data_IF_692189437412
#
_entry.id   IF_692189437412
#
_cell.length_a   1.000
_cell.length_b   1.000
_cell.length_c   1.000
_cell.angle_alpha   90.00
_cell.angle_beta   90.00
_cell.angle_gamma   90.00
#
_symmetry.space_group_name_H-M   'P 1'
#
loop_
_entity.id
_entity.type
_entity.pdbx_description
1 polymer ?
#
# COMPACT_ATOMS: atom_id res chain seq x y z
N UNK A 1 5.43 -1.75 24.26
CA UNK A 1 6.41 -1.84 23.19
C UNK A 1 7.32 -1.25 23.77
N UNK A 2 8.54 -1.86 23.12
CA UNK A 2 10.06 -1.24 23.71
C UNK A 2 10.31 -0.59 21.64
N UNK A 3 10.89 0.36 21.84
CA UNK A 3 11.21 1.30 20.39
C UNK A 3 11.65 0.66 19.45
N UNK A 4 13.41 -0.15 19.99
CA UNK A 4 13.80 -0.94 19.58
C UNK A 4 13.30 -2.63 18.55
N UNK A 5 12.35 -2.95 19.41
CA UNK A 5 11.15 -3.68 18.66
C UNK A 5 10.35 -3.46 17.84
N UNK A 6 9.78 -2.31 17.78
CA UNK A 6 9.09 -1.68 16.81
C UNK A 6 9.98 -1.37 15.47
N UNK A 7 11.25 -0.72 15.76
CA UNK A 7 11.93 -0.53 14.68
C UNK A 7 12.36 -1.91 13.53
N UNK A 8 12.57 -2.91 14.36
CA UNK A 8 12.81 -4.39 13.98
C UNK A 8 12.35 -5.17 13.31
N UNK A 9 11.23 -4.93 13.88
CA UNK A 9 9.55 -5.69 13.23
C UNK A 9 9.36 -4.66 11.76
N UNK A 10 9.36 -3.35 11.88
CA UNK A 10 9.63 -2.48 10.85
C UNK A 10 10.85 -2.87 9.21
N UNK A 11 11.89 -3.02 10.40
CA UNK A 11 13.20 -3.28 9.05
C UNK A 11 12.72 -4.45 8.57
N UNK A 12 12.46 -5.57 9.35
CA UNK A 12 12.32 -7.30 8.94
C UNK A 12 10.81 -7.27 8.45
N UNK A 13 9.73 -6.20 7.92
CA UNK A 13 8.75 -6.21 6.88
C UNK A 13 9.21 -6.38 5.44
N UNK A 14 9.15 -7.14 4.91
CA UNK A 14 9.03 -7.00 3.54
C UNK A 14 7.84 -7.66 2.73
N UNK A 15 7.28 -6.86 1.45
CA UNK A 15 6.97 -7.40 0.61
C UNK A 15 7.21 -8.69 -0.54
N UNK A 16 6.13 -9.87 -0.32
CA UNK A 16 6.14 -10.96 -1.36
C UNK A 16 6.46 -10.18 -2.96
N UNK A 17 7.75 -11.03 -3.79
CA UNK A 17 7.59 -10.65 -4.92
C UNK A 17 6.61 -10.81 -5.73
N UNK A 18 6.60 -10.16 -6.67
CA UNK A 18 5.44 -10.18 -7.63
C UNK A 18 4.65 -11.91 -8.47
N UNK A 19 6.11 -12.71 -8.38
CA UNK A 19 5.83 -14.46 -9.14
C UNK A 19 5.40 -14.33 -7.39
N UNK A 20 5.70 -14.80 -6.27
CA UNK A 20 5.25 -14.96 -5.24
C UNK A 20 3.46 -15.26 -4.75
N UNK A 21 3.05 -14.27 -5.61
CA UNK A 21 1.66 -13.82 -5.38
C UNK A 21 0.82 -15.16 -6.01
N UNK A 22 -0.14 -15.76 -5.14
CA UNK A 22 -0.94 -16.72 -5.96
C UNK A 22 -1.59 -16.65 -7.01
N UNK A 23 -1.18 -17.00 -7.84
CA UNK A 23 -1.64 -17.59 -9.65
C UNK A 23 -2.86 -18.30 -9.53
N UNK A 24 -3.55 -18.65 -8.66
CA UNK A 24 -4.41 -19.58 -8.69
C UNK A 24 -5.98 -18.85 -8.96
N UNK A 25 -5.81 -17.59 -8.62
CA UNK A 25 -7.45 -16.66 -8.45
C UNK A 25 -7.50 -17.16 -6.64
N UNK A 26 -7.99 -16.20 -6.18
CA UNK A 26 -8.29 -16.30 -4.76
C UNK A 26 -9.37 -15.62 -4.93
N UNK A 27 -10.23 -16.73 -3.61
CA UNK A 27 -11.74 -15.75 -3.61
C UNK A 27 -11.43 -15.10 -2.03
N UNK A 28 -12.73 -13.90 -1.94
CA UNK A 28 -12.58 -12.55 -1.22
C UNK A 28 -12.33 -12.96 0.28
N UNK A 29 -12.31 -13.92 0.55
CA UNK A 29 -12.19 -14.44 1.95
C UNK A 29 -11.01 -14.85 2.13
N UNK A 30 -10.04 -15.34 1.03
CA UNK A 30 -8.45 -15.99 1.05
C UNK A 30 -7.25 -14.93 0.60
N UNK A 31 -8.30 -14.22 0.02
CA UNK A 31 -7.69 -12.31 -0.37
C UNK A 31 -7.09 -11.86 1.27
N UNK A 32 -8.68 -11.38 1.89
CA UNK A 32 -8.25 -11.28 2.80
C UNK A 32 -7.71 -11.41 3.82
N UNK A 33 -7.34 -13.53 4.19
CA UNK A 33 -6.47 -13.72 4.49
C UNK A 33 -5.08 -13.84 4.32
N UNK A 34 -4.89 -13.91 3.06
CA UNK A 34 -3.51 -12.87 2.81
C UNK A 34 -2.97 -12.15 2.94
N UNK A 35 -3.86 -11.05 2.34
CA UNK A 35 -3.56 -9.56 3.04
C UNK A 35 -3.03 -9.44 4.49
N UNK A 36 -4.43 -10.01 5.11
CA UNK A 36 -3.63 -9.91 6.78
C UNK A 36 -2.25 -10.71 7.11
N UNK A 37 -2.47 -12.04 6.61
CA UNK A 37 -0.99 -12.33 6.80
C UNK A 37 0.06 -11.86 6.70
N UNK A 38 0.57 -10.68 5.43
CA UNK A 38 1.21 -9.69 4.78
C UNK A 38 1.46 -8.80 6.28
N UNK A 39 0.36 -8.60 6.76
CA UNK A 39 -0.08 -7.36 7.35
C UNK A 39 -0.07 -7.52 8.93
N UNK A 40 0.70 -8.57 8.93
CA UNK A 40 0.28 -9.71 10.52
C UNK A 40 1.15 -8.72 11.39
N UNK A 41 2.49 -7.99 11.28
CA UNK A 41 3.19 -7.41 12.12
C UNK A 41 2.28 -6.02 12.80
N UNK A 42 1.69 -5.45 11.27
CA UNK A 42 0.63 -4.01 11.98
C UNK A 42 -0.58 -4.20 11.64
N UNK A 43 -1.08 -4.90 12.98
CA UNK A 43 -2.34 -5.36 13.58
C UNK A 43 -3.70 -4.00 12.70
N UNK A 44 -3.43 -2.76 12.77
CA UNK A 44 -4.11 -1.33 12.72
C UNK A 44 -4.82 -1.70 11.24
N UNK A 45 -3.84 -2.24 10.34
CA UNK A 45 -4.05 -2.10 8.74
C UNK A 45 -4.13 -3.47 8.72
N UNK A 46 -5.06 -4.24 9.06
CA UNK A 46 -5.83 -5.38 8.59
C UNK A 46 -7.00 -5.13 7.76
N UNK A 47 -7.27 -5.84 6.83
CA UNK A 47 -8.14 -5.87 5.93
C UNK A 47 -9.53 -6.67 6.06
N UNK A 48 -10.66 -6.14 5.57
CA UNK A 48 -12.03 -7.14 6.04
C UNK A 48 -12.48 -7.54 4.48
N UNK A 49 -13.17 -8.04 4.09
CA UNK A 49 -13.55 -8.47 2.71
C UNK A 49 -14.78 -7.55 2.60
N UNK A 50 -15.68 -6.55 3.18
CA UNK A 50 -16.24 -5.89 3.23
C UNK A 50 -15.52 -4.27 2.51
N UNK A 51 -14.48 -4.00 3.10
CA UNK A 51 -13.37 -3.47 3.01
C UNK A 51 -12.69 -3.38 1.39
N UNK A 52 -12.55 -4.28 1.06
CA UNK A 52 -11.97 -4.99 -0.20
C UNK A 52 -13.45 -5.06 -1.19
N UNK A 53 -14.19 -5.15 -0.57
CA UNK A 53 -15.77 -5.13 -1.67
C UNK A 53 -15.92 -3.65 -1.60
N UNK A 54 -15.93 -2.66 -1.06
CA UNK A 54 -16.35 -1.13 -1.33
C UNK A 54 -15.04 -0.76 -2.01
N UNK A 55 -13.69 -1.28 -2.26
CA UNK A 55 -13.03 -0.89 -3.37
C UNK A 55 -13.64 -1.24 -4.57
N UNK A 56 -14.43 -2.01 -4.92
CA UNK A 56 -14.73 -2.42 -6.15
C UNK A 56 -15.41 -1.69 -6.50
N UNK A 57 -16.71 -1.54 -5.34
CA UNK A 57 -17.62 -0.71 -5.53
C UNK A 57 -17.40 0.83 -6.14
N UNK A 58 -16.51 1.30 -5.19
CA UNK A 58 -15.88 2.78 -5.49
C UNK A 58 -15.10 2.61 -6.78
N UNK A 59 -15.25 1.75 -7.82
CA UNK A 59 -14.31 1.23 -8.70
C UNK A 59 -12.91 1.44 -8.89
N UNK A 60 -12.12 1.53 -7.47
CA UNK A 60 -10.43 1.72 -6.91
C UNK A 60 -10.19 0.21 -7.70
N UNK A 61 -10.94 -0.77 -7.84
CA UNK A 61 -10.38 -2.17 -8.09
C UNK A 61 -11.46 -3.06 -9.37
N UNK A 62 -10.61 -3.86 -9.73
CA UNK A 62 -11.33 -4.22 -10.67
C UNK A 62 -12.72 -5.79 -9.81
N UNK A 63 -13.40 -6.08 -10.31
CA UNK A 63 -14.54 -6.94 -10.00
C UNK A 63 -13.95 -7.74 -10.37
N UNK A 64 -13.89 -9.23 -9.67
CA UNK A 64 -13.17 -9.99 -9.36
C UNK A 64 -13.82 -11.09 -10.41
N UNK A 65 -13.10 -12.09 -11.09
CA UNK A 65 -13.05 -12.95 -12.41
C UNK A 65 -13.76 -13.65 -12.13
N UNK A 66 -14.79 -14.65 -12.37
CA UNK A 66 -15.25 -15.81 -11.77
C UNK A 66 -15.32 -15.88 -10.46
N UNK A 67 -15.49 -14.74 -9.63
CA UNK A 67 -15.56 -14.51 -8.15
C UNK A 67 -14.48 -15.29 -7.57
N UNK A 68 -13.24 -14.96 -8.32
CA UNK A 68 -12.00 -15.25 -7.93
C UNK A 68 -10.74 -13.69 -7.93
N UNK A 69 -10.44 -13.22 -7.73
CA UNK A 69 -9.29 -12.16 -7.88
C UNK A 69 -7.80 -12.70 -8.15
N UNK A 70 -7.41 -11.79 -9.67
CA UNK A 70 -6.21 -12.45 -10.12
C UNK A 70 -5.01 -11.72 -9.20
N UNK A 71 -3.78 -12.62 -9.75
CA UNK A 71 -2.75 -12.01 -9.36
C UNK A 71 -2.27 -10.47 -9.31
N UNK A 72 -2.76 -10.18 -10.27
CA UNK A 72 -2.57 -8.10 -10.32
C UNK A 72 -4.03 -7.69 -9.65
N UNK A 73 -5.22 -8.39 -9.38
CA UNK A 73 -5.61 -7.21 -8.29
C UNK A 73 -5.57 -7.59 -7.02
N UNK A 74 -4.36 -8.57 -6.71
CA UNK A 74 -4.00 -8.50 -5.67
C UNK A 74 -2.63 -8.03 -5.12
N UNK A 75 -1.82 -7.38 -6.47
CA UNK A 75 -1.08 -6.46 -5.93
C UNK A 75 -1.16 -5.57 -6.26
N UNK A 76 -2.54 -5.02 -7.35
CA UNK A 76 -3.20 -3.70 -6.82
C UNK A 76 -3.45 -3.37 -5.25
N UNK A 77 -4.39 -4.71 -4.42
CA UNK A 77 -4.94 -4.27 -3.28
C UNK A 77 -3.52 -4.35 -2.35
N UNK A 78 -2.64 -4.88 -2.51
CA UNK A 78 -1.53 -4.07 -1.63
C UNK A 78 -1.05 -2.75 -1.29
N UNK A 79 -1.37 -2.40 -2.45
CA UNK A 79 -0.86 -0.81 -3.08
C UNK A 79 -2.09 -0.01 -2.57
N UNK A 80 -3.17 -0.30 -2.75
CA UNK A 80 -4.68 0.50 -2.34
C UNK A 80 -4.02 0.50 -0.38
N UNK A 81 -4.20 -0.61 0.22
CA UNK A 81 -4.70 -1.18 1.56
C UNK A 81 -3.16 0.05 2.00
N UNK A 82 -2.01 -0.47 1.39
CA UNK A 82 -0.93 0.17 2.16
C UNK A 82 -1.06 1.97 1.83
N UNK A 83 -1.83 2.85 1.01
CA UNK A 83 -1.46 3.87 0.88
C UNK A 83 -2.81 4.44 1.22
N UNK A 84 -4.12 3.81 1.38
CA UNK A 84 -5.52 4.35 2.31
C UNK A 84 -4.95 4.82 3.84
N UNK A 85 -3.80 4.75 4.23
CA UNK A 85 -3.27 5.58 5.48
C UNK A 85 -2.77 6.44 5.23
N UNK A 86 -2.18 7.48 4.34
CA UNK A 86 -2.02 8.67 3.81
C UNK A 86 -2.37 9.28 2.94
N UNK A 87 -3.45 8.97 1.63
CA UNK A 87 -4.10 8.86 1.02
C UNK A 87 -5.89 8.84 1.43
N UNK A 88 -6.75 9.45 1.12
CA UNK A 88 -8.18 9.11 0.21
C UNK A 88 -8.16 8.25 -0.87
N UNK A 89 -9.92 8.20 -0.56
CA UNK A 89 -10.03 7.18 -1.56
C UNK A 89 -9.78 7.97 -3.01
N UNK A 90 -9.80 8.87 -3.19
CA UNK A 90 -10.13 9.79 -4.72
C UNK A 90 -8.97 10.20 -5.12
N UNK A 91 -7.63 10.17 -4.16
CA UNK A 91 -6.27 10.19 -4.42
C UNK A 91 -5.95 9.22 -4.86
N UNK A 92 -6.28 7.74 -3.98
CA UNK A 92 -5.96 6.56 -4.75
C UNK A 92 -6.41 6.58 -6.12
N UNK A 93 -7.41 6.41 -6.09
CA UNK A 93 -8.18 6.36 -7.64
C UNK A 93 -7.29 7.02 -8.78
N UNK A 94 -6.97 8.11 -8.66
CA UNK A 94 -6.19 9.08 -9.32
C UNK A 94 -4.66 8.02 -9.81
N UNK A 95 -4.22 8.26 -9.06
CA UNK A 95 -2.82 7.30 -8.76
C UNK A 95 -2.73 6.39 -9.68
N UNK A 96 -3.53 5.16 -9.08
CA UNK A 96 -3.97 3.45 -9.41
C UNK A 96 -4.53 4.01 -10.92
N UNK A 97 -5.29 4.79 -11.31
CA UNK A 97 -5.49 4.85 -12.96
C UNK A 97 -3.92 5.37 -13.92
N UNK A 98 -3.16 6.65 -13.30
CA UNK A 98 -2.27 6.70 -14.09
C UNK A 98 -1.41 5.84 -13.88
N UNK A 99 -1.38 5.07 -13.12
CA UNK A 99 -0.48 3.86 -12.89
C UNK A 99 -0.59 2.98 -14.13
N UNK A 100 -1.79 2.20 -14.04
CA UNK A 100 -2.40 1.76 -14.92
C UNK A 100 -2.18 2.21 -16.48
N UNK A 101 -2.16 3.59 -16.70
CA UNK A 101 -2.16 3.96 -17.98
C UNK A 101 -0.95 3.58 -18.29
N UNK A 102 0.47 4.16 -17.41
CA UNK A 102 1.30 3.84 -17.75
C UNK A 102 2.52 2.31 -17.72
N UNK A 103 2.31 1.75 -16.63
CA UNK A 103 2.67 0.84 -16.51
C UNK A 103 1.36 -0.53 -16.45
N UNK A 104 2.13 -1.75 -16.64
CA UNK A 104 1.64 -3.29 -16.35
C UNK A 104 1.58 -3.38 -14.78
N UNK A 105 0.93 -3.92 -14.44
CA UNK A 105 0.81 -4.76 -12.42
C UNK A 105 1.60 -4.77 -12.15
N UNK A 106 2.63 -5.40 -12.91
CA UNK A 106 3.97 -6.31 -12.45
C UNK A 106 4.81 -4.87 -12.05
N UNK A 107 4.99 -4.63 -13.03
CA UNK A 107 6.26 -3.73 -13.23
C UNK A 107 5.63 -2.13 -11.69
N UNK A 108 4.98 -1.65 -11.80
CA UNK A 108 4.56 -0.52 -10.21
C UNK A 108 4.12 -1.62 -8.93
N UNK A 109 3.72 -2.47 -8.74
CA UNK A 109 4.43 -3.90 -7.96
C UNK A 109 5.45 -3.64 -7.51
N UNK A 110 6.09 -4.18 -8.28
CA UNK A 110 7.92 -4.47 -8.24
C UNK A 110 8.59 -3.16 -7.89
N UNK A 111 8.25 -1.76 -8.40
CA UNK A 111 8.74 -0.46 -7.96
C UNK A 111 8.56 -0.34 -6.68
N UNK A 112 7.07 0.18 -6.20
CA UNK A 112 6.85 -0.02 -5.24
C UNK A 112 7.23 -0.58 -3.88
N UNK A 113 7.44 -1.72 -4.23
CA UNK A 113 7.89 -2.87 -3.46
C UNK A 113 9.31 -2.12 -2.84
N UNK A 114 10.16 -2.02 -3.98
CA UNK A 114 11.48 -1.44 -4.02
C UNK A 114 11.53 -0.55 -3.32
N UNK A 115 10.82 0.90 -3.22
CA UNK A 115 10.87 2.12 -3.08
C UNK A 115 10.61 1.84 -1.66
N UNK A 116 9.22 0.96 -1.03
CA UNK A 116 9.08 0.96 0.45
C UNK A 116 10.50 0.75 1.02
N UNK A 117 11.38 -0.85 0.72
CA UNK A 117 12.00 -1.63 1.36
C UNK A 117 12.98 -0.50 1.58
N UNK A 118 13.82 0.76 0.59
CA UNK A 118 14.34 1.68 0.68
C UNK A 118 14.29 2.70 1.46
N UNK A 119 12.65 3.30 1.68
CA UNK A 119 12.14 3.84 2.89
C UNK A 119 12.59 3.43 4.20
N UNK A 120 11.91 2.05 4.51
CA UNK A 120 11.85 1.24 5.52
C UNK A 120 13.80 1.32 5.85
N UNK A 121 14.69 1.28 5.14
CA UNK A 121 16.44 0.87 5.44
C UNK A 121 16.20 2.38 5.75
N UNK A 122 16.36 3.54 5.04
CA UNK A 122 16.62 4.54 5.24
C UNK A 122 16.20 4.68 7.10
N UNK A 123 15.27 4.77 7.09
CA UNK A 123 14.15 5.12 8.43
C UNK A 123 15.14 4.67 9.62
N UNK A 124 15.84 3.16 9.35
CA UNK A 124 16.56 2.57 10.63
C UNK A 124 17.64 2.78 10.85
N UNK A 125 18.13 3.27 10.19
CA UNK A 125 19.90 3.49 9.87
C UNK A 125 19.85 5.33 10.34
N UNK A 126 18.93 5.91 11.10
CA UNK A 126 19.03 6.74 11.85
C UNK A 126 18.98 7.08 13.52
N UNK A 127 19.96 6.63 14.46
CA UNK A 127 20.07 6.67 15.20
C UNK A 127 20.42 8.23 16.20
N UNK A 128 19.56 8.93 16.07
CA UNK A 128 19.01 9.25 17.41
C UNK A 128 17.36 9.68 17.14
N UNK A 129 16.14 9.82 18.41
CA UNK A 129 15.36 9.84 18.35
C UNK A 129 14.82 11.17 19.37
N UNK A 130 15.11 12.11 18.59
CA UNK A 130 14.35 13.52 18.97
C UNK A 130 12.88 13.71 18.93
N UNK A 131 12.46 14.28 19.16
CA UNK A 131 10.41 15.18 19.23
C UNK A 131 11.04 15.28 17.70
N UNK A 132 11.88 16.57 17.03
CA UNK A 132 12.07 16.87 15.89
C UNK A 132 12.29 15.80 14.58
N UNK A 133 12.87 14.62 14.44
CA UNK A 133 12.79 13.34 13.98
C UNK A 133 11.38 13.09 13.98
N UNK A 134 10.43 12.79 14.82
CA UNK A 134 9.10 12.75 14.81
C UNK A 134 8.13 13.68 14.05
N UNK A 135 8.50 14.83 14.44
CA UNK A 135 7.60 15.97 13.47
C UNK A 135 8.71 16.26 12.80
N UNK A 136 9.47 15.85 12.14
CA UNK A 136 9.75 15.93 10.60
C UNK A 136 9.04 14.31 9.59
N UNK A 137 9.26 13.73 10.38
CA UNK A 137 8.26 12.46 9.36
C UNK A 137 6.78 12.68 9.50
N UNK A 138 6.15 13.06 10.41
CA UNK A 138 4.57 13.81 9.94
C UNK A 138 4.69 14.88 8.87
N UNK A 139 5.33 15.84 9.44
CA UNK A 139 5.40 17.50 8.58
C UNK A 139 5.70 16.28 7.26
N UNK A 140 7.01 15.59 6.53
CA UNK A 140 7.02 15.21 5.13
C UNK A 140 5.69 14.25 4.96
N UNK A 141 4.95 13.72 5.57
CA UNK A 141 3.89 12.34 5.44
C UNK A 141 2.82 13.30 5.08
N UNK A 142 2.50 14.64 5.95
CA UNK A 142 1.49 15.55 5.25
C UNK A 142 2.09 16.54 3.83
N UNK A 143 3.41 16.74 4.16
CA UNK A 143 3.55 17.31 2.83
C UNK A 143 3.39 16.56 1.48
N UNK A 144 3.59 15.18 1.63
CA UNK A 144 3.65 14.34 0.43
C UNK A 144 2.10 14.24 0.07
N UNK A 145 1.39 14.03 1.01
CA UNK A 145 -0.34 14.11 0.68
C UNK A 145 -0.85 15.61 -0.23
N UNK A 146 -0.24 16.74 0.71
CA UNK A 146 -0.77 18.04 -0.08
C UNK A 146 0.09 18.28 -1.75
N UNK A 147 1.31 18.06 -1.46
CA UNK A 147 1.52 17.24 -3.15
C UNK A 147 0.54 16.76 -3.74
N UNK A 148 0.44 15.27 -3.45
CA UNK A 148 -0.64 14.88 -4.46
C UNK A 148 -1.88 15.40 -4.53
N UNK A 149 -2.26 15.86 -3.32
CA UNK A 149 -3.54 17.47 -3.98
C UNK A 149 -3.30 18.23 -5.08
N UNK A 150 -2.33 18.98 -4.84
CA UNK A 150 -2.05 19.66 -5.74
C UNK A 150 -1.74 19.64 -6.95
N UNK A 151 -0.77 17.87 -7.42
CA UNK A 151 -0.80 17.58 -8.73
C UNK A 151 -1.99 17.14 -9.57
N UNK A 152 -3.16 16.81 -8.37
CA UNK A 152 -4.71 16.10 -8.83
C UNK A 152 -5.36 17.02 -8.97
N UNK A 153 -5.52 18.52 -8.39
CA UNK A 153 -6.24 19.69 -8.82
C UNK A 153 -5.62 20.33 -10.00
N UNK A 154 -4.43 20.10 -10.72
CA UNK A 154 -4.00 20.35 -12.03
C UNK A 154 -4.15 19.88 -13.17
N UNK A 155 -4.41 18.73 -13.03
CA UNK A 155 -5.32 17.47 -13.79
C UNK A 155 -6.42 17.61 -14.30
N UNK A 156 -7.22 18.04 -13.63
CA UNK A 156 -8.83 18.51 -13.70
C UNK A 156 -9.01 19.65 -14.40
N UNK A 157 -7.91 20.99 -14.98
CA UNK A 157 -7.51 21.97 -15.03
C UNK A 157 -7.47 21.88 -16.94
#
# INVERSE_FOLDING_TARGET
MNKEHAEMILAEFSLPEYRDIPDVGLYLDQVTRYLNRILNAFPKMQVTGSMISNYVKQKLLPKAIKKAYSKEQIAMLVIIVMSKRILSIDQIRIVMNDLNEIYDPETYYTMFRTLLEEAVKDKTGSSEKTCETLLKNIASGISHGMLIDKCLEEQDQ
#
